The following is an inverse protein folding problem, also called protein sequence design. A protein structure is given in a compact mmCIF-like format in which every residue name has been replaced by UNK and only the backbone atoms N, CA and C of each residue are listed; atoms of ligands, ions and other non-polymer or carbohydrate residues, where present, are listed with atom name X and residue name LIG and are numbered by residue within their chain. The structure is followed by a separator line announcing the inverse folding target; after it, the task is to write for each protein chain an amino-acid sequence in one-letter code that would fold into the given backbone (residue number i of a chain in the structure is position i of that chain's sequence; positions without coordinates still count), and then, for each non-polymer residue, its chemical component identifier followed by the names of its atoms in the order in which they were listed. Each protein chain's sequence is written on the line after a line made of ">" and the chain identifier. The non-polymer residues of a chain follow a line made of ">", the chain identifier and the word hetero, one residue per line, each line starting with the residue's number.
data_IF_377811100283
#
_entry.id   IF_377811100283
#
_cell.length_a   1.000
_cell.length_b   1.000
_cell.length_c   1.000
_cell.angle_alpha   90.00
_cell.angle_beta   90.00
_cell.angle_gamma   90.00
#
_symmetry.space_group_name_H-M   'P 1'
#
loop_
_entity.id
_entity.type
_entity.pdbx_description
1 polymer ?
#
# COMPACT_ATOMS: atom_id res chain seq x y z
N UNK A 1 6.93 5.48 -1.23
CA UNK A 1 7.17 5.60 -2.61
C UNK A 1 6.39 6.07 -3.35
N UNK A 2 5.27 6.30 -3.43
CA UNK A 2 4.44 7.05 -4.81
C UNK A 2 4.76 8.37 -4.42
N UNK A 3 4.30 9.08 -3.17
CA UNK A 3 4.47 10.75 -2.57
C UNK A 3 5.99 10.98 -2.56
N UNK A 4 6.62 10.21 -2.15
CA UNK A 4 8.23 10.29 -2.39
C UNK A 4 8.95 10.72 -3.52
N UNK A 5 8.09 10.32 -4.52
CA UNK A 5 8.64 10.50 -6.17
C UNK A 5 7.75 11.77 -6.51
N UNK A 6 6.85 12.15 -5.86
CA UNK A 6 6.18 13.50 -6.55
C UNK A 6 4.41 13.16 -7.38
N UNK A 7 4.40 11.65 -6.79
CA UNK A 7 2.92 10.85 -7.61
C UNK A 7 2.06 11.35 -6.52
N UNK A 8 1.12 11.61 -6.74
CA UNK A 8 -0.44 12.07 -5.93
C UNK A 8 -1.43 10.31 -5.62
N UNK A 9 -1.71 10.31 -4.81
CA UNK A 9 -2.39 9.18 -4.55
C UNK A 9 -3.99 9.03 -4.49
N UNK A 10 -4.55 8.80 -5.36
CA UNK A 10 -6.24 8.96 -5.61
C UNK A 10 -7.25 7.75 -4.97
N UNK A 11 -6.66 6.36 -5.16
CA UNK A 11 -7.24 5.93 -4.49
C UNK A 11 -6.36 4.84 -3.46
N UNK A 12 -6.90 4.82 -2.13
CA UNK A 12 -6.42 3.80 -1.41
C UNK A 12 -7.30 3.30 -0.49
N UNK A 13 -7.56 1.99 -0.99
CA UNK A 13 -8.69 0.97 -0.92
C UNK A 13 -8.21 -0.51 -0.46
N UNK A 14 -8.92 -1.17 0.38
CA UNK A 14 -9.06 -2.42 0.56
C UNK A 14 -9.85 -3.29 -0.15
N UNK A 15 -10.33 -4.01 -0.81
CA UNK A 15 -11.29 -4.84 -1.44
C UNK A 15 -11.05 -6.48 -0.73
N UNK A 16 -11.98 -7.10 0.09
CA UNK A 16 -11.23 -7.87 0.50
C UNK A 16 -10.18 -8.10 0.93
N UNK A 17 -8.91 -9.29 0.63
CA UNK A 17 -7.91 -9.24 1.33
C UNK A 17 -6.42 -8.32 0.43
N UNK A 18 -7.10 -7.93 -0.88
CA UNK A 18 -6.07 -7.11 -1.91
C UNK A 18 -6.09 -5.57 -1.36
N UNK A 19 -4.95 -4.92 -1.80
CA UNK A 19 -4.96 -3.22 -1.08
C UNK A 19 -4.76 -2.90 -2.93
N UNK A 20 -5.50 -2.13 -3.03
CA UNK A 20 -5.34 -1.07 -4.49
C UNK A 20 -5.56 0.31 -4.17
N UNK A 21 -4.40 0.43 -4.80
CA UNK A 21 -3.66 2.23 -4.97
C UNK A 21 -3.83 2.34 -6.67
N UNK A 22 -4.52 3.72 -5.98
CA UNK A 22 -3.99 4.35 -7.97
C UNK A 22 -3.58 5.70 -7.84
N UNK A 23 -2.85 6.15 -8.55
CA UNK A 23 -1.58 7.25 -8.09
C UNK A 23 -1.40 8.31 -9.74
N UNK A 24 -1.35 8.93 -9.41
CA UNK A 24 -1.12 9.74 -10.64
C UNK A 24 0.17 11.11 -10.78
N UNK A 25 0.52 11.31 -11.82
CA UNK A 25 1.54 12.72 -11.67
C UNK A 25 2.56 12.64 -12.86
N UNK A 26 3.23 13.59 -12.69
CA UNK A 26 3.97 13.79 -13.87
C UNK A 26 5.09 12.56 -14.38
N UNK A 27 5.02 12.21 -16.04
CA UNK A 27 6.10 11.27 -16.25
C UNK A 27 7.75 10.91 -15.79
N UNK A 28 7.77 12.49 -15.23
CA UNK A 28 9.38 12.89 -14.42
C UNK A 28 9.31 12.23 -13.04
N UNK A 29 7.42 12.47 -12.41
CA UNK A 29 7.96 11.53 -11.09
C UNK A 29 7.40 10.04 -11.60
N UNK A 30 6.89 9.55 -12.45
CA UNK A 30 6.75 8.20 -12.14
C UNK A 30 8.35 7.51 -13.06
N UNK A 31 8.71 8.35 -13.36
CA UNK A 31 10.42 7.30 -13.80
C UNK A 31 11.00 7.42 -12.56
N UNK A 32 11.14 8.67 -11.48
CA UNK A 32 11.33 8.66 -10.44
C UNK A 32 10.86 7.51 -9.29
N UNK A 33 9.36 7.30 -9.55
CA UNK A 33 8.67 5.93 -8.78
C UNK A 33 9.48 4.71 -9.24
N UNK A 34 9.17 4.65 -11.02
CA UNK A 34 9.96 3.00 -10.97
C UNK A 34 11.45 3.13 -10.53
N UNK A 35 12.19 3.91 -10.38
CA UNK A 35 13.64 4.10 -10.00
C UNK A 35 13.47 3.74 -8.14
N UNK A 36 12.97 3.95 -7.60
CA UNK A 36 12.68 3.55 -6.08
C UNK A 36 12.11 2.11 -5.82
N UNK A 37 11.06 2.00 -6.97
CA UNK A 37 10.59 0.97 -6.68
C UNK A 37 11.94 -0.27 -6.79
N UNK A 38 12.76 -0.37 -8.04
CA UNK A 38 13.83 -0.94 -8.58
C UNK A 38 15.15 -1.45 -7.43
N UNK A 39 15.08 -0.02 -6.41
CA UNK A 39 15.88 0.10 -5.28
C UNK A 39 15.23 -0.39 -4.43
N UNK A 40 14.12 -0.82 -4.42
CA UNK A 40 13.05 -1.13 -2.98
C UNK A 40 13.95 -3.17 -2.68
N UNK A 41 14.10 -3.14 -1.76
CA UNK A 41 14.31 -4.52 -1.34
C UNK A 41 12.92 -4.87 -1.39
N UNK A 42 13.09 -6.58 -1.65
CA UNK A 42 11.59 -7.33 -2.50
C UNK A 42 11.26 -7.60 -1.17
N UNK A 43 10.46 -6.53 -0.28
CA UNK A 43 9.71 -6.85 0.91
C UNK A 43 8.50 -7.52 0.40
N UNK A 44 8.30 -9.18 0.59
CA UNK A 44 7.61 -9.67 0.66
C UNK A 44 6.57 -9.21 1.60
N UNK A 45 5.98 -8.21 1.98
CA UNK A 45 4.58 -8.08 3.08
C UNK A 45 3.60 -8.38 2.19
N UNK A 46 3.05 -8.76 2.03
CA UNK A 46 1.98 -9.58 1.34
C UNK A 46 1.27 -9.65 2.92
N UNK A 47 0.40 -8.57 3.14
CA UNK A 47 -0.98 -8.69 4.25
C UNK A 47 -0.81 -9.77 5.19
N UNK A 48 -0.30 -9.13 6.67
CA UNK A 48 -0.36 -9.57 7.77
C UNK A 48 -0.27 -9.02 8.74
N UNK A 49 -0.90 -8.01 9.00
CA UNK A 49 -1.22 -6.97 10.09
C UNK A 49 -2.51 -7.53 10.74
N UNK A 50 -2.69 -9.00 10.82
CA UNK A 50 -3.57 -9.46 12.05
C UNK A 50 -3.71 -8.88 13.46
N UNK A 51 -3.35 -7.62 13.34
CA UNK A 51 -4.22 -7.20 15.51
C UNK A 51 -5.77 -7.91 15.42
N UNK A 52 -5.45 -9.37 15.59
CA UNK A 52 -6.55 -10.01 16.61
C UNK A 52 -7.31 -9.38 17.49
N UNK A 53 -8.17 -8.42 17.74
CA UNK A 53 -8.96 -8.22 18.79
C UNK A 53 -9.25 -9.21 19.14
N UNK A 54 -8.95 -9.91 20.40
CA UNK A 54 -9.59 -10.83 20.88
C UNK A 54 -11.35 -10.39 20.60
N UNK A 55 -12.29 -11.53 20.10
CA UNK A 55 -13.42 -11.32 19.99
C UNK A 55 -13.94 -12.01 21.47
N UNK A 56 -14.28 -11.38 21.95
CA UNK A 56 -14.93 -11.29 23.29
C UNK A 56 -16.35 -12.08 23.27
N UNK A 57 -16.31 -12.99 23.70
CA UNK A 57 -17.63 -14.67 23.28
C UNK A 57 -18.25 -14.39 25.08
N UNK A 58 -19.60 -13.63 24.38
CA UNK A 58 -20.44 -13.78 25.60
C UNK A 58 -20.46 -12.95 26.75
N UNK A 59 -21.33 -12.33 27.77
CA UNK A 59 -21.96 -13.78 28.13
C UNK A 59 -23.52 -13.56 28.45
N UNK A 60 -23.97 -14.37 28.19
CA UNK A 60 -25.73 -14.98 29.26
C UNK A 60 -27.10 -14.62 28.34
#
# INVERSE_FOLDING_TARGET
>A
MARQSGMAVILDARIGREEYHSVCGSLSALQKFADAIRQAPVNHKTGGNRQERPRAWGPK
#
